data_IF_579672240559
#
_entry.id   IF_579672240559
#
_cell.length_a   1.000
_cell.length_b   1.000
_cell.length_c   1.000
_cell.angle_alpha   90.00
_cell.angle_beta   90.00
_cell.angle_gamma   90.00
#
_symmetry.space_group_name_H-M   'P 1'
#
loop_
_entity.id
_entity.type
_entity.pdbx_description
1 polymer ?
#
# COMPACT_ATOMS: atom_id res chain seq x y z
N UNK A 1 18.16 -69.02 -30.34
CA UNK A 1 18.24 -68.74 -28.87
C UNK A 1 17.92 -67.47 -28.81
N UNK A 2 16.94 -66.68 -28.51
CA UNK A 2 16.65 -65.46 -28.66
C UNK A 2 16.67 -64.68 -26.48
N UNK A 3 17.33 -63.99 -26.55
CA UNK A 3 17.56 -63.44 -24.82
C UNK A 3 16.32 -62.08 -24.96
N UNK A 4 15.48 -62.52 -24.06
CA UNK A 4 14.16 -61.43 -23.81
C UNK A 4 14.74 -60.51 -22.81
N UNK A 5 15.52 -59.51 -22.56
CA UNK A 5 15.74 -58.06 -21.81
C UNK A 5 14.81 -58.06 -21.30
N UNK A 6 13.91 -57.83 -19.88
CA UNK A 6 12.98 -57.11 -19.31
C UNK A 6 13.73 -56.30 -18.75
N UNK A 7 12.94 -54.91 -18.92
CA UNK A 7 13.59 -53.63 -18.30
C UNK A 7 13.02 -53.06 -17.03
N UNK A 8 13.31 -53.49 -15.94
CA UNK A 8 13.04 -52.24 -14.43
C UNK A 8 12.64 -51.20 -14.91
N UNK A 9 11.38 -50.33 -14.47
CA UNK A 9 11.26 -49.16 -14.58
C UNK A 9 10.82 -49.00 -13.07
N UNK A 10 11.71 -47.99 -12.51
CA UNK A 10 11.77 -47.57 -10.92
C UNK A 10 10.79 -46.15 -11.12
N UNK A 11 10.28 -46.06 -10.53
CA UNK A 11 8.94 -45.12 -10.10
C UNK A 11 9.46 -44.30 -9.13
N UNK A 12 10.21 -43.08 -9.49
CA UNK A 12 10.70 -42.22 -8.39
C UNK A 12 9.35 -41.77 -8.15
N UNK A 13 8.83 -41.96 -7.13
CA UNK A 13 7.33 -41.20 -6.12
C UNK A 13 8.62 -39.84 -5.82
N UNK A 14 7.77 -38.88 -6.16
CA UNK A 14 8.18 -37.47 -5.94
C UNK A 14 7.07 -37.03 -4.77
N UNK A 15 7.63 -36.91 -3.42
CA UNK A 15 6.75 -36.50 -2.27
C UNK A 15 7.10 -35.11 -2.93
N UNK A 16 5.93 -34.17 -2.93
CA UNK A 16 5.83 -32.86 -3.27
C UNK A 16 5.98 -32.36 -1.65
N UNK A 17 6.93 -31.47 -1.23
CA UNK A 17 7.40 -31.56 0.53
C UNK A 17 6.14 -30.31 0.12
N UNK A 18 4.80 -29.97 1.03
CA UNK A 18 4.19 -28.52 1.37
C UNK A 18 4.72 -27.79 1.89
N UNK A 19 5.25 -26.44 1.25
CA UNK A 19 6.11 -25.73 1.78
C UNK A 19 4.99 -25.01 2.99
N UNK A 20 5.40 -24.92 4.24
CA UNK A 20 5.20 -24.39 5.55
C UNK A 20 4.30 -22.96 4.79
N UNK A 21 2.87 -23.00 5.50
CA UNK A 21 1.97 -22.40 5.22
C UNK A 21 2.37 -20.95 6.16
N UNK A 22 2.33 -20.19 5.71
CA UNK A 22 3.01 -18.66 6.53
C UNK A 22 1.27 -18.08 6.73
N UNK A 23 1.59 -17.69 8.19
CA UNK A 23 0.20 -17.09 8.14
C UNK A 23 0.50 -16.03 7.75
N UNK A 24 -1.29 -15.72 7.57
CA UNK A 24 -1.48 -14.79 6.61
C UNK A 24 -1.18 -13.22 7.16
N UNK A 25 -0.39 -12.26 6.78
CA UNK A 25 -0.25 -10.83 7.76
C UNK A 25 -1.55 -10.22 8.32
N UNK A 26 -1.07 -9.63 9.23
CA UNK A 26 -2.25 -9.58 10.27
C UNK A 26 -1.84 -7.70 9.85
N UNK A 27 -3.02 -6.57 9.74
CA UNK A 27 -3.29 -5.24 9.03
C UNK A 27 -3.54 -4.62 10.64
N UNK A 28 -3.30 -3.66 10.90
CA UNK A 28 -4.34 -2.82 11.55
C UNK A 28 -4.30 -1.13 10.29
N UNK A 29 -5.40 -1.31 10.38
CA UNK A 29 -6.27 -0.24 9.68
C UNK A 29 -7.26 1.10 9.69
N UNK A 30 -6.67 2.19 9.70
CA UNK A 30 -6.82 3.41 10.42
C UNK A 30 -7.34 4.04 9.02
N UNK A 31 -9.15 4.14 9.50
CA UNK A 31 -9.35 5.36 7.66
C UNK A 31 -10.03 6.37 8.66
N UNK A 32 -9.37 7.82 9.41
CA UNK A 32 -9.89 8.42 9.70
C UNK A 32 -10.34 8.23 11.83
N UNK A 33 -9.74 6.75 11.70
CA UNK A 33 -9.84 6.42 13.30
C UNK A 33 -11.53 5.95 13.44
N UNK A 34 -12.17 5.30 12.18
CA UNK A 34 -13.49 4.60 12.26
C UNK A 34 -13.38 3.29 11.87
N UNK A 35 -13.77 2.77 12.91
CA UNK A 35 -13.94 1.00 13.25
C UNK A 35 -15.38 0.61 13.15
N UNK A 36 -16.28 1.38 11.91
CA UNK A 36 -17.48 0.15 11.82
C UNK A 36 -17.27 -0.65 10.84
N UNK A 37 -17.75 -1.79 11.35
CA UNK A 37 -17.98 -2.91 10.42
C UNK A 37 -18.49 -2.78 9.16
N UNK A 38 -17.83 -2.76 7.77
CA UNK A 38 -18.20 -2.44 6.62
C UNK A 38 -18.66 -1.03 6.25
N UNK A 39 -18.06 -0.29 6.96
CA UNK A 39 -17.58 1.02 6.57
C UNK A 39 -17.14 1.28 5.75
N UNK A 40 -16.66 2.56 5.15
CA UNK A 40 -16.27 3.28 3.81
C UNK A 40 -14.74 3.28 4.04
N UNK A 41 -14.43 3.10 3.05
CA UNK A 41 -12.93 3.03 3.06
C UNK A 41 -12.25 2.88 1.42
N UNK A 42 -13.01 3.07 0.77
CA UNK A 42 -13.19 2.99 -0.54
C UNK A 42 -12.30 1.80 -1.26
N UNK A 43 -12.72 0.55 -1.58
CA UNK A 43 -11.76 -0.54 -1.64
C UNK A 43 -10.99 -1.39 -1.48
N UNK A 44 -10.38 -0.60 0.31
CA UNK A 44 -9.59 -1.24 1.01
C UNK A 44 -9.03 -2.36 1.36
N UNK A 45 -10.45 -2.61 2.14
CA UNK A 45 -11.04 -3.12 3.09
C UNK A 45 -11.11 -4.42 2.25
N UNK A 46 -12.21 -4.18 1.30
CA UNK A 46 -12.53 -5.23 0.18
C UNK A 46 -11.27 -6.38 -0.82
N UNK A 47 -10.57 -5.18 -0.92
CA UNK A 47 -8.57 -5.28 -1.73
C UNK A 47 -8.44 -6.65 -1.09
N UNK A 48 -7.73 -6.38 0.80
CA UNK A 48 -7.78 -7.00 1.92
C UNK A 48 -7.99 -8.57 2.04
N UNK A 49 -9.29 -8.11 2.18
CA UNK A 49 -10.03 -9.17 1.92
C UNK A 49 -10.11 -10.15 0.98
N UNK A 50 -10.08 -10.17 -0.18
CA UNK A 50 -9.75 -10.78 -1.43
C UNK A 50 -8.05 -11.09 -1.81
N UNK A 51 -7.39 -10.79 -1.16
CA UNK A 51 -5.77 -10.70 -1.87
C UNK A 51 -4.84 -11.35 -0.77
N UNK A 52 -5.53 -11.49 1.13
CA UNK A 52 -4.95 -11.96 2.07
C UNK A 52 -5.77 -13.22 3.15
N UNK A 53 -6.89 -12.32 2.59
CA UNK A 53 -8.50 -13.50 3.66
C UNK A 53 -8.81 -12.98 4.23
N UNK A 54 -10.26 -13.42 4.84
CA UNK A 54 -11.39 -12.18 5.54
C UNK A 54 -10.98 -12.58 7.02
N UNK A 55 -10.52 -11.40 7.79
CA UNK A 55 -9.78 -11.60 8.97
C UNK A 55 -8.72 -11.16 9.40
N UNK A 56 -7.66 -10.35 8.52
CA UNK A 56 -6.95 -10.53 8.26
C UNK A 56 -6.41 -8.38 8.20
N UNK A 57 -7.40 -8.13 9.12
CA UNK A 57 -6.94 -6.90 9.36
C UNK A 57 -8.02 -6.76 10.30
N UNK A 58 -7.17 -5.21 11.28
CA UNK A 58 -8.54 -4.69 11.76
C UNK A 58 -8.63 -3.65 12.00
N UNK A 59 -10.01 -2.65 11.44
CA UNK A 59 -10.23 -1.61 11.86
C UNK A 59 -9.87 -1.04 13.35
N UNK A 60 -8.96 0.33 13.38
CA UNK A 60 -8.57 0.82 14.63
C UNK A 60 -8.72 1.62 14.48
N UNK A 61 -8.86 2.76 15.56
CA UNK A 61 -9.76 3.95 15.95
C UNK A 61 -8.07 5.20 16.51
N UNK A 62 -8.06 6.29 16.43
CA UNK A 62 -7.15 6.98 16.91
C UNK A 62 -6.76 6.67 18.32
N UNK A 63 -7.71 6.08 19.15
CA UNK A 63 -7.29 5.90 20.48
C UNK A 63 -6.23 4.60 20.88
N UNK A 64 -6.62 3.54 19.63
CA UNK A 64 -6.06 2.02 19.75
C UNK A 64 -4.32 3.08 19.43
N UNK A 65 -4.36 4.00 18.56
CA UNK A 65 -2.91 4.07 17.59
C UNK A 65 -2.30 4.65 19.07
N UNK A 66 -2.76 5.89 20.03
CA UNK A 66 -2.28 6.47 20.73
C UNK A 66 -2.28 5.62 22.10
N UNK A 67 -2.13 4.35 21.91
CA UNK A 67 -2.03 3.31 23.06
C UNK A 67 -0.32 2.70 22.36
N UNK A 68 0.67 3.21 23.78
CA UNK A 68 2.12 2.42 22.86
C UNK A 68 1.72 1.19 23.15
N UNK A 69 2.80 0.51 21.55
CA UNK A 69 2.83 -0.77 22.18
C UNK A 69 1.73 -1.76 21.25
N UNK A 70 0.21 -0.82 20.71
CA UNK A 70 -0.58 -1.48 20.51
C UNK A 70 -0.21 -2.04 18.94
N UNK A 71 0.33 -1.42 18.03
CA UNK A 71 0.60 -2.04 16.75
C UNK A 71 1.56 -3.02 17.16
N UNK A 72 2.11 -3.42 18.05
CA UNK A 72 3.44 -4.64 18.55
C UNK A 72 2.76 -6.10 17.54
N UNK A 73 1.43 -6.45 17.43
CA UNK A 73 0.65 -7.26 16.96
C UNK A 73 0.74 -7.30 15.75
N UNK A 74 0.69 -6.30 15.15
CA UNK A 74 0.29 -6.14 13.38
C UNK A 74 1.74 -6.60 12.93
N UNK A 75 1.50 -6.76 11.51
CA UNK A 75 2.47 -7.14 10.71
C UNK A 75 2.81 -5.42 9.45
N UNK A 76 2.12 -4.80 9.25
CA UNK A 76 2.06 -3.66 9.51
C UNK A 76 0.62 -2.58 9.19
N UNK A 77 0.32 -1.48 9.31
CA UNK A 77 -0.29 -0.63 9.34
C UNK A 77 -0.80 -0.04 8.18
N UNK A 78 -1.75 0.34 8.02
CA UNK A 78 -2.47 0.84 6.92
C UNK A 78 -3.18 1.93 6.84
N UNK A 79 -3.18 3.16 6.26
CA UNK A 79 -3.69 4.39 7.04
C UNK A 79 -3.93 4.84 5.70
N UNK A 80 -5.21 5.38 5.72
CA UNK A 80 -6.28 6.36 4.67
C UNK A 80 -6.98 7.17 5.20
N UNK A 81 -7.67 7.71 4.42
CA UNK A 81 -9.31 8.28 4.87
C UNK A 81 -10.19 7.44 4.77
N UNK A 82 -11.39 7.90 5.90
CA UNK A 82 -12.94 6.96 5.32
C UNK A 82 -13.66 8.03 4.55
N UNK A 83 -14.27 7.05 3.83
CA UNK A 83 -15.31 7.75 2.69
C UNK A 83 -14.41 8.47 2.01
N UNK A 84 -15.62 9.71 0.51
CA UNK A 84 -15.66 10.12 0.12
C UNK A 84 -14.84 11.98 0.48
N UNK A 85 -14.84 12.18 1.61
CA UNK A 85 -14.48 13.43 2.09
C UNK A 85 -13.05 13.36 1.91
N UNK A 86 -12.78 14.57 2.18
CA UNK A 86 -10.86 14.80 2.45
C UNK A 86 -10.45 14.48 3.65
N UNK A 87 -10.81 13.50 4.53
CA UNK A 87 -10.65 12.48 5.92
C UNK A 87 -10.32 13.48 6.97
N UNK A 88 -9.34 12.74 8.22
CA UNK A 88 -8.76 13.63 9.28
C UNK A 88 -7.33 13.49 8.95
N UNK A 89 -6.89 13.94 9.96
CA UNK A 89 -5.26 13.84 10.81
C UNK A 89 -5.68 12.73 11.94
N UNK A 90 -4.71 11.72 11.91
CA UNK A 90 -4.27 11.53 13.03
C UNK A 90 -3.97 12.24 14.57
N UNK A 91 -3.61 12.06 15.42
CA UNK A 91 -3.22 12.89 16.40
C UNK A 91 -1.94 12.44 16.35
N UNK A 92 -1.46 13.99 16.86
CA UNK A 92 0.27 14.05 17.60
C UNK A 92 0.81 12.56 18.20
N UNK A 93 0.06 12.10 18.80
CA UNK A 93 0.37 10.65 19.73
C UNK A 93 0.42 9.75 19.13
N UNK A 94 -0.84 9.58 18.23
CA UNK A 94 -0.74 8.39 17.44
C UNK A 94 0.00 8.45 16.13
N UNK A 95 0.44 9.50 15.62
CA UNK A 95 1.69 9.18 14.66
C UNK A 95 3.01 9.51 15.32
N UNK A 96 3.45 9.43 16.80
CA UNK A 96 4.38 9.42 17.00
C UNK A 96 4.86 7.76 17.59
N UNK A 97 3.81 6.77 18.30
CA UNK A 97 3.51 5.69 18.07
C UNK A 97 3.60 4.95 16.85
N UNK A 98 3.03 5.32 15.45
CA UNK A 98 3.49 4.45 13.97
C UNK A 98 5.08 5.05 14.32
N UNK A 99 5.35 6.11 13.88
CA UNK A 99 6.57 6.12 13.54
C UNK A 99 8.07 5.35 14.78
N UNK A 100 7.12 5.37 15.90
CA UNK A 100 7.91 4.63 16.86
C UNK A 100 7.96 2.86 16.28
N UNK A 101 6.32 2.60 15.61
CA UNK A 101 6.83 0.90 15.23
C UNK A 101 7.31 0.93 14.18
N UNK A 102 7.03 1.78 13.22
CA UNK A 102 8.00 1.11 11.78
C UNK A 102 9.49 1.79 11.50
N UNK A 103 9.80 2.31 12.76
CA UNK A 103 11.28 2.99 13.20
C UNK A 103 11.78 3.44 12.12
N UNK A 104 13.12 4.00 11.94
CA UNK A 104 14.00 4.81 11.57
C UNK A 104 15.17 4.11 10.68
N UNK A 105 16.14 4.46 9.63
CA UNK A 105 17.20 3.92 9.31
C UNK A 105 17.29 2.40 9.02
N UNK A 106 17.95 1.59 9.71
CA UNK A 106 18.86 0.36 9.42
C UNK A 106 17.31 -0.51 9.79
N UNK A 107 16.68 -0.13 11.08
CA UNK A 107 15.50 -1.21 11.56
C UNK A 107 14.13 -0.55 10.65
N UNK A 108 14.02 0.49 9.64
CA UNK A 108 12.58 0.92 9.52
C UNK A 108 12.23 -0.25 8.71
N UNK A 109 10.51 -0.61 8.87
CA UNK A 109 9.99 -1.42 8.08
C UNK A 109 9.85 -1.02 6.82
N UNK A 110 9.11 -2.06 6.03
CA UNK A 110 8.51 -1.74 4.59
C UNK A 110 8.13 -0.35 4.96
N UNK A 111 8.04 0.32 4.40
CA UNK A 111 7.40 1.58 3.99
C UNK A 111 6.76 1.78 2.09
N UNK A 112 5.72 2.17 1.70
CA UNK A 112 5.01 2.06 0.84
C UNK A 112 3.62 3.22 0.53
N UNK A 113 3.94 4.45 0.21
CA UNK A 113 2.69 5.30 -0.18
C UNK A 113 2.25 5.34 -1.72
N UNK A 114 0.92 5.62 -1.91
CA UNK A 114 0.25 5.80 -3.04
C UNK A 114 -0.33 7.39 -2.61
N UNK A 115 -0.06 8.46 -3.82
CA UNK A 115 -0.03 10.07 -3.36
C UNK A 115 -1.27 9.78 -4.12
N UNK A 116 -2.61 9.65 -4.40
CA UNK A 116 -3.26 9.79 -4.76
C UNK A 116 -4.66 8.55 -3.74
N UNK A 117 -5.91 9.26 -4.03
CA UNK A 117 -6.81 8.58 -3.36
C UNK A 117 -7.29 7.05 -4.19
N UNK A 118 -6.66 6.20 -4.73
CA UNK A 118 -6.24 5.29 -5.84
C UNK A 118 -7.39 4.28 -4.67
N UNK A 119 -7.57 4.39 -3.53
CA UNK A 119 -8.57 3.21 -3.06
C UNK A 119 -9.96 3.22 -3.35
N UNK A 120 -10.38 4.36 -4.38
CA UNK A 120 -11.82 4.42 -4.90
C UNK A 120 -11.21 3.35 -6.38
N UNK A 121 -10.46 2.74 -6.36
CA UNK A 121 -10.14 2.16 -7.79
C UNK A 121 -10.26 0.77 -7.41
N UNK A 122 -9.77 0.04 -6.09
CA UNK A 122 -9.43 -0.82 -5.96
C UNK A 122 -10.41 -1.86 -5.83
N UNK A 123 -10.06 -3.30 -4.90
CA UNK A 123 -11.58 -4.78 -5.59
C UNK A 123 -12.54 -4.35 -4.70
N UNK A 124 -13.73 -4.55 -5.81
CA UNK A 124 -15.32 -3.89 -4.74
C UNK A 124 -15.54 -2.41 -5.41
N UNK A 125 -14.78 -2.09 -6.20
CA UNK A 125 -15.40 -0.44 -6.35
C UNK A 125 -16.63 -0.69 -7.50
N UNK A 126 -17.08 0.20 -7.82
CA UNK A 126 -18.69 0.40 -8.53
C UNK A 126 -18.29 1.27 -9.22
N UNK A 127 -19.68 1.67 -10.03
CA UNK A 127 -19.60 2.27 -11.42
C UNK A 127 -19.56 3.83 -11.58
N UNK A 128 -19.04 4.36 -10.07
CA UNK A 128 -18.81 6.21 -10.25
C UNK A 128 -17.02 5.81 -10.60
N UNK A 129 -16.73 5.02 -9.65
CA UNK A 129 -15.07 4.75 -9.15
C UNK A 129 -14.34 3.40 -9.80
N UNK A 130 -14.56 3.35 -10.90
CA UNK A 130 -14.19 1.74 -11.57
C UNK A 130 -13.53 0.80 -11.27
N UNK A 131 -13.38 -0.24 -10.84
CA UNK A 131 -12.17 -0.61 -10.46
C UNK A 131 -10.78 -1.09 -11.86
N UNK A 132 -9.67 -1.39 -11.06
CA UNK A 132 -8.66 -0.84 -11.63
C UNK A 132 -7.72 -1.82 -11.21
N UNK A 133 -6.96 -2.82 -12.40
CA UNK A 133 -6.45 -4.36 -11.50
C UNK A 133 -4.73 -4.13 -11.11
N UNK A 134 -4.52 -2.75 -11.88
CA UNK A 134 -3.44 -2.42 -11.88
C UNK A 134 -2.99 -1.53 -10.43
N UNK A 135 -3.82 -1.04 -10.70
CA UNK A 135 -3.40 0.33 -8.80
C UNK A 135 -4.40 -1.04 -7.64
N UNK A 136 -5.02 -1.22 -7.77
CA UNK A 136 -5.22 -2.83 -6.65
C UNK A 136 -3.83 -3.84 -6.84
N UNK A 137 -3.58 -3.90 -7.78
CA UNK A 137 -2.22 -4.78 -7.97
C UNK A 137 -0.75 -4.02 -7.27
N UNK A 138 -0.91 -3.20 -7.10
CA UNK A 138 0.09 -1.64 -6.50
C UNK A 138 -0.08 -2.20 -5.14
N UNK A 139 -1.50 -1.43 -4.49
CA UNK A 139 -1.93 -1.37 -3.39
C UNK A 139 -1.51 -2.90 -2.64
N UNK A 140 -1.71 -4.26 -3.48
CA UNK A 140 -1.49 -5.39 -2.56
C UNK A 140 -0.35 -5.55 -2.54
N UNK A 141 0.47 -4.99 -3.39
CA UNK A 141 2.14 -5.33 -3.23
C UNK A 141 2.67 -4.19 -2.45
N UNK A 142 2.39 -3.40 -2.22
CA UNK A 142 2.61 -2.55 -1.22
C UNK A 142 2.31 -3.46 -0.01
N UNK A 143 1.15 -3.75 0.05
CA UNK A 143 0.85 -4.46 1.52
C UNK A 143 1.93 -5.13 2.24
N UNK A 144 2.03 -6.44 1.32
CA UNK A 144 3.09 -7.23 1.03
C UNK A 144 3.88 -6.85 1.37
N UNK A 145 4.68 -5.86 0.80
CA UNK A 145 6.21 -5.39 1.31
C UNK A 145 6.51 -4.75 2.35
N UNK A 146 5.06 -3.84 3.13
CA UNK A 146 5.32 -3.56 4.14
C UNK A 146 4.94 -4.49 5.50
N UNK A 147 4.33 -5.12 5.04
CA UNK A 147 3.81 -7.04 6.07
C UNK A 147 4.84 -7.61 6.34
N UNK A 148 5.78 -7.60 5.34
CA UNK A 148 7.22 -8.92 5.65
C UNK A 148 8.04 -7.93 6.50
N UNK A 149 7.97 -6.67 6.94
CA UNK A 149 8.79 -6.52 8.26
C UNK A 149 8.58 -6.97 9.54
N UNK A 150 7.11 -6.95 9.42
CA UNK A 150 6.54 -7.09 10.62
C UNK A 150 5.98 -5.62 11.76
N UNK A 151 6.45 -4.98 11.06
CA UNK A 151 6.38 -3.82 11.09
C UNK A 151 6.16 -2.13 10.91
N UNK A 152 5.85 -2.48 9.03
CA UNK A 152 5.26 -2.42 8.24
C UNK A 152 4.65 -0.64 8.09
N UNK A 153 4.73 0.11 7.10
CA UNK A 153 3.47 1.12 6.73
C UNK A 153 3.01 1.17 5.46
N UNK A 154 2.02 1.30 5.30
CA UNK A 154 0.71 1.97 3.59
C UNK A 154 0.61 3.03 3.92
N UNK A 155 0.12 4.33 3.37
CA UNK A 155 -0.16 5.16 2.78
C UNK A 155 -1.33 4.95 1.88
N UNK A 156 -2.00 5.28 1.87
CA UNK A 156 -3.08 6.00 0.54
C UNK A 156 -3.32 7.83 0.97
N UNK A 157 -3.26 8.36 -0.31
CA UNK A 157 -3.91 10.01 0.17
C UNK A 157 -3.32 10.61 1.40
N UNK A 158 -4.14 11.09 2.42
CA UNK A 158 -3.82 11.39 3.37
C UNK A 158 -2.57 10.64 4.29
N UNK A 159 -2.67 8.66 4.20
CA UNK A 159 -1.39 8.71 4.56
C UNK A 159 -0.49 8.18 3.90
N UNK A 160 -0.34 8.79 2.96
CA UNK A 160 0.76 9.62 1.97
C UNK A 160 1.13 10.74 2.79
N UNK A 161 0.03 11.37 2.43
CA UNK A 161 0.56 13.11 3.27
C UNK A 161 1.19 13.11 4.89
N UNK A 162 0.56 12.28 5.19
CA UNK A 162 1.02 11.66 7.00
C UNK A 162 2.41 10.92 6.83
N UNK A 163 2.80 10.13 5.73
CA UNK A 163 4.13 9.16 5.76
C UNK A 163 5.68 10.33 5.96
N UNK A 164 5.48 11.63 5.15
CA UNK A 164 6.53 12.76 4.78
C UNK A 164 6.92 13.13 6.07
N UNK A 165 8.38 13.53 5.39
CA UNK A 165 8.92 14.35 6.78
C UNK A 165 7.84 15.93 7.14
N UNK A 166 7.28 16.52 6.20
CA UNK A 166 6.30 17.68 6.24
C UNK A 166 5.19 17.69 5.38
N UNK A 167 4.45 18.00 6.00
CA UNK A 167 3.02 18.81 5.08
C UNK A 167 2.65 19.75 5.22
N UNK A 168 2.27 20.58 4.11
CA UNK A 168 1.41 21.92 4.22
C UNK A 168 0.03 21.61 4.92
N UNK A 169 -0.90 20.69 4.76
CA UNK A 169 -2.17 20.15 5.00
C UNK A 169 -2.45 20.51 6.36
N UNK A 170 -1.26 20.74 7.34
CA UNK A 170 -1.32 21.16 8.47
C UNK A 170 -1.56 19.35 9.34
N UNK A 171 -1.51 18.12 8.89
CA UNK A 171 -1.66 16.91 9.34
C UNK A 171 0.04 16.71 9.84
N UNK A 172 -0.25 15.73 11.20
CA UNK A 172 0.56 15.55 12.20
C UNK A 172 1.22 14.65 11.02
N UNK A 173 2.60 14.98 10.65
CA UNK A 173 3.59 14.38 9.80
C UNK A 173 4.41 13.35 11.02
N UNK A 174 4.49 11.88 10.55
CA UNK A 174 5.06 11.02 11.10
C UNK A 174 7.11 10.68 10.51
N UNK A 175 6.85 11.02 9.48
CA UNK A 175 8.50 11.45 9.05
C UNK A 175 9.09 10.01 8.88
N UNK A 176 8.60 9.03 8.12
CA UNK A 176 8.77 8.34 7.54
C UNK A 176 9.85 7.83 5.87
N UNK A 177 9.28 8.68 5.23
CA UNK A 177 9.80 9.19 3.50
C UNK A 177 10.05 10.34 3.47
N UNK A 178 11.47 10.63 3.15
CA UNK A 178 12.00 11.87 2.92
C UNK A 178 11.13 13.02 2.01
N UNK A 179 10.81 14.27 1.90
CA UNK A 179 9.60 15.02 1.43
C UNK A 179 8.91 15.93 2.29
N UNK A 180 8.50 16.51 1.32
CA UNK A 180 6.92 17.35 1.99
C UNK A 180 5.98 16.60 1.50
N UNK A 181 4.74 16.55 1.80
CA UNK A 181 3.60 16.38 0.81
C UNK A 181 2.44 17.59 1.00
N UNK A 182 2.03 18.52 -0.38
CA UNK A 182 1.89 19.42 -0.70
C UNK A 182 0.38 19.70 -0.84
N UNK A 183 -0.67 20.75 -1.01
CA UNK A 183 -1.90 20.82 -0.94
C UNK A 183 -2.41 19.62 -2.17
N UNK A 184 -3.76 19.14 -1.77
CA UNK A 184 -4.14 17.86 -2.31
C UNK A 184 -4.84 18.59 -3.81
N UNK A 185 -4.45 18.20 -4.84
CA UNK A 185 -4.91 18.89 -6.17
C UNK A 185 -5.61 17.99 -6.94
N UNK A 186 -6.44 18.08 -7.96
CA UNK A 186 -7.11 17.10 -8.57
C UNK A 186 -8.78 17.51 -8.94
N UNK A 187 -8.66 18.17 -9.86
CA UNK A 187 -10.20 17.41 -10.94
C UNK A 187 -10.07 17.51 -12.12
N UNK A 188 -9.62 16.70 -13.11
CA UNK A 188 -9.21 16.21 -14.56
C UNK A 188 -9.01 14.85 -15.05
N UNK A 189 -9.14 14.78 -16.19
CA UNK A 189 -9.06 13.01 -16.22
C UNK A 189 -8.10 11.87 -15.87
N UNK A 190 -8.46 11.21 -15.39
CA UNK A 190 -7.40 9.37 -15.32
C UNK A 190 -6.34 10.24 -15.09
N UNK A 191 -5.36 9.53 -14.26
CA UNK A 191 -3.75 9.88 -14.14
C UNK A 191 -3.46 8.30 -15.06
N UNK A 192 -1.94 8.85 -15.81
CA UNK A 192 -1.24 7.64 -16.43
C UNK A 192 0.33 7.55 -15.48
N UNK A 193 0.09 6.30 -15.01
CA UNK A 193 1.06 5.89 -14.39
C UNK A 193 2.26 5.43 -15.37
N UNK A 194 3.40 5.31 -14.57
CA UNK A 194 5.21 4.75 -15.69
C UNK A 194 5.84 4.69 -14.15
N UNK A 195 6.85 3.94 -14.81
CA UNK A 195 7.93 3.54 -14.49
C UNK A 195 8.85 4.50 -13.80
N UNK A 196 8.73 4.17 -12.11
CA UNK A 196 9.94 5.60 -11.24
C UNK A 196 11.40 5.31 -12.08
N UNK A 197 11.95 6.00 -11.23
CA UNK A 197 13.58 5.95 -11.08
C UNK A 197 14.15 4.43 -10.77
N UNK A 198 13.48 4.04 -9.63
CA UNK A 198 13.99 2.80 -8.64
C UNK A 198 12.88 1.74 -9.48
N UNK A 199 12.20 1.49 -9.68
CA UNK A 199 11.47 1.23 -11.54
C UNK A 199 10.97 -0.21 -11.23
N UNK A 200 10.58 -1.02 -12.46
CA UNK A 200 10.22 -2.99 -12.83
C UNK A 200 10.80 -3.47 -11.82
N UNK A 201 11.62 -3.41 -10.84
CA UNK A 201 12.19 -4.53 -10.33
C UNK A 201 12.08 -4.41 -8.83
N UNK A 202 11.64 -3.56 -8.14
CA UNK A 202 10.52 -3.11 -6.93
C UNK A 202 9.58 -3.92 -6.87
N UNK A 203 9.49 -4.58 -6.04
CA UNK A 203 8.25 -5.77 -5.50
C UNK A 203 6.87 -5.28 -5.59
N UNK A 204 6.82 -3.66 -5.34
CA UNK A 204 5.70 -3.52 -5.75
C UNK A 204 4.93 -3.06 -6.82
N UNK A 205 5.93 -3.13 -8.10
CA UNK A 205 5.85 -3.14 -9.90
C UNK A 205 5.46 -4.63 -10.21
N UNK A 206 5.56 -5.96 -9.23
CA UNK A 206 5.15 -7.16 -9.36
C UNK A 206 3.65 -7.71 -10.36
N UNK A 207 4.30 -7.92 -11.23
CA UNK A 207 2.69 -8.03 -12.14
C UNK A 207 1.97 -6.88 -12.95
N UNK A 208 2.38 -5.75 -12.80
CA UNK A 208 1.81 -4.45 -13.05
C UNK A 208 2.48 -4.17 -14.52
N UNK A 209 1.50 -3.49 -15.45
CA UNK A 209 1.73 -3.29 -16.83
C UNK A 209 1.35 -2.02 -16.99
N UNK A 210 2.80 -1.43 -16.69
CA UNK A 210 3.08 -0.24 -17.66
C UNK A 210 3.65 0.24 -18.97
N UNK A 211 3.05 1.59 -19.39
CA UNK A 211 2.27 2.40 -18.49
C UNK A 211 1.10 2.13 -18.30
N UNK A 212 0.08 2.43 -17.80
CA UNK A 212 -0.93 2.10 -17.60
C UNK A 212 -2.14 3.77 -16.87
N UNK A 213 -3.32 3.68 -17.56
CA UNK A 213 -4.28 4.63 -17.00
C UNK A 213 -5.17 4.46 -16.20
N UNK A 214 -5.72 5.25 -14.93
CA UNK A 214 -6.78 5.17 -14.56
C UNK A 214 -7.88 4.56 -14.57
N UNK A 215 -9.17 3.91 -14.34
CA UNK A 215 -10.00 4.20 -15.22
C UNK A 215 -11.12 4.90 -14.38
N UNK A 216 -10.87 6.20 -13.46
CA UNK A 216 -11.51 7.09 -12.80
C UNK A 216 -11.42 8.44 -13.50
N UNK A 217 -12.91 8.71 -13.22
CA UNK A 217 -13.76 10.56 -13.63
C UNK A 217 -13.02 11.30 -12.81
N UNK A 218 -12.24 11.47 -11.34
CA UNK A 218 -12.32 12.01 -10.13
C UNK A 218 -11.10 11.99 -9.47
N UNK A 219 -10.49 11.75 -10.07
CA UNK A 219 -8.89 11.21 -8.77
C UNK A 219 -8.45 12.47 -8.57
N UNK A 220 -7.79 12.31 -6.91
CA UNK A 220 -7.40 13.59 -6.81
C UNK A 220 -5.58 13.29 -5.76
N UNK A 221 -4.86 13.83 -6.03
CA UNK A 221 -3.27 13.50 -5.59
C UNK A 221 -2.75 14.25 -4.36
N UNK A 222 -1.74 14.14 -4.04
CA UNK A 222 -1.12 15.13 -3.23
C UNK A 222 0.50 15.31 -3.68
N UNK A 223 0.35 16.96 -3.66
CA UNK A 223 2.19 16.64 -4.44
C UNK A 223 3.42 16.49 -3.73
N UNK A 224 3.92 15.74 -4.03
CA UNK A 224 5.62 15.02 -3.11
C UNK A 224 6.57 15.66 -3.59
N UNK A 225 7.00 16.90 -3.33
CA UNK A 225 8.30 17.48 -2.99
C UNK A 225 9.38 17.22 -2.43
N UNK A 226 10.80 17.65 -3.13
CA UNK A 226 11.70 16.69 -2.15
C UNK A 226 11.68 15.45 -2.07
N UNK A 227 11.20 14.45 -1.93
CA UNK A 227 11.54 13.49 -2.51
C UNK A 227 12.63 12.80 -2.98
N UNK A 228 13.26 11.85 -2.07
CA UNK A 228 14.79 11.38 -2.41
C UNK A 228 14.40 10.48 -3.90
N UNK A 229 14.90 10.34 -5.28
CA UNK A 229 14.96 9.70 -5.99
C UNK A 229 14.66 8.49 -5.58
N UNK A 230 15.97 7.94 -4.82
CA UNK A 230 15.85 6.70 -4.26
C UNK A 230 14.53 5.97 -3.80
N UNK A 231 13.49 6.56 -3.51
CA UNK A 231 12.32 6.11 -3.21
C UNK A 231 11.02 6.20 -4.10
N UNK A 232 11.12 6.64 -5.55
CA UNK A 232 10.40 6.94 -6.28
C UNK A 232 10.09 5.49 -6.76
N UNK A 233 8.82 4.74 -6.80
CA UNK A 233 8.71 3.90 -7.42
C UNK A 233 7.85 3.82 -8.79
N UNK A 234 6.81 4.51 -8.52
CA UNK A 234 6.35 5.09 -10.07
C UNK A 234 6.34 6.91 -10.27
N UNK A 235 5.82 6.84 -11.22
CA UNK A 235 5.45 8.69 -11.35
C UNK A 235 4.26 8.46 -12.48
N UNK A 236 3.47 9.75 -12.02
CA UNK A 236 2.71 10.26 -13.03
C UNK A 236 3.64 10.65 -14.49
N UNK A 237 3.07 10.36 -15.65
CA UNK A 237 3.11 10.71 -17.11
C UNK A 237 2.05 11.32 -17.58
N UNK A 238 0.82 11.52 -17.24
CA UNK A 238 -0.51 12.82 -17.53
C UNK A 238 0.35 14.12 -17.70
N UNK A 239 -0.33 14.59 -18.46
CA UNK A 239 0.32 15.86 -18.89
C UNK A 239 0.09 17.23 -18.02
N UNK A 240 0.35 18.15 -17.80
CA UNK A 240 0.49 18.50 -16.09
C UNK A 240 0.95 18.18 -14.81
N UNK A 241 1.15 17.13 -14.88
CA UNK A 241 1.63 16.15 -13.67
C UNK A 241 2.80 15.25 -14.27
N UNK A 242 3.79 15.89 -15.02
CA UNK A 242 4.49 14.24 -15.78
C UNK A 242 5.63 14.75 -15.21
N UNK A 243 6.31 13.36 -14.14
CA UNK A 243 7.33 12.80 -13.26
C UNK A 243 7.10 13.23 -11.82
N UNK A 244 5.81 13.95 -11.39
CA UNK A 244 5.06 13.83 -9.94
C UNK A 244 5.56 11.99 -9.76
N UNK A 245 5.67 11.98 -7.95
CA UNK A 245 5.63 10.90 -7.66
C UNK A 245 4.27 9.90 -7.15
N UNK A 246 3.97 9.24 -8.13
CA UNK A 246 2.78 7.99 -7.83
C UNK A 246 2.62 7.43 -6.83
N UNK A 247 4.09 6.47 -6.59
CA UNK A 247 4.15 5.50 -5.65
C UNK A 247 5.72 5.42 -5.21
N UNK A 248 5.83 5.84 -3.73
CA UNK A 248 6.89 5.81 -3.30
C UNK A 248 6.79 4.76 -2.03
N UNK A 249 8.23 4.39 -2.25
CA UNK A 249 8.75 3.38 -0.94
C UNK A 249 9.94 3.47 -0.29
N UNK A 250 10.55 2.64 0.57
CA UNK A 250 12.31 2.76 1.29
C UNK A 250 12.44 1.59 0.22
N UNK A 251 13.97 1.57 0.52
CA UNK A 251 14.87 0.29 -0.21
C UNK A 251 15.40 -0.70 0.72
#
# INVERSE_FOLDING_TARGET
MKLKMFAAAAALALSAAAAPAFAAPQFAVWLDGNTTPGGGGNGILTSLDHSFGVGDYQLVSTADLETPGFLNSFDAVIVSRYNSDFGSSMSAAAAANVSAYVGSGASQGGVAVLTNDASDNFYGSTSGDPYDNNLNQLFVNAATFAAKSGHGYVGEFNGAVMAMDSNSAGFASIGLLQGSADAVHGYGPQFTYGVGPIGAGNPIDAGVTFPFTDSDGSTFLTDITGANSGNIVDVYTSSGIDGEPAVLANS
#
